data_IF_816370287659
#
_entry.id   IF_816370287659
#
_cell.length_a   1.000
_cell.length_b   1.000
_cell.length_c   1.000
_cell.angle_alpha   90.00
_cell.angle_beta   90.00
_cell.angle_gamma   90.00
#
_symmetry.space_group_name_H-M   'P 1'
#
loop_
_entity.id
_entity.type
_entity.pdbx_description
1 polymer ?
#
# COMPACT_ATOMS: atom_id res chain seq x y z
N UNK A 1 -31.94 -6.62 22.60
CA UNK A 1 -33.81 -6.66 22.09
C UNK A 1 -33.90 -4.68 22.48
N UNK A 2 -33.53 -3.91 21.14
CA UNK A 2 -33.77 -2.90 21.31
C UNK A 2 -34.41 -1.86 19.97
N UNK A 3 -35.79 -1.30 20.35
CA UNK A 3 -36.43 -0.97 18.98
C UNK A 3 -35.52 0.28 18.00
N UNK A 4 -36.06 -0.29 17.01
CA UNK A 4 -35.17 0.50 15.92
C UNK A 4 -36.52 1.60 15.76
N UNK A 5 -36.70 2.48 16.52
CA UNK A 5 -37.37 4.08 16.62
C UNK A 5 -36.06 4.87 15.65
N UNK A 6 -36.88 4.98 13.76
CA UNK A 6 -36.24 5.86 13.36
C UNK A 6 -37.07 7.35 13.43
N UNK A 7 -36.50 8.33 13.97
CA UNK A 7 -36.46 9.92 13.63
C UNK A 7 -35.49 10.33 14.25
N UNK A 8 -34.42 10.13 12.94
CA UNK A 8 -33.49 10.87 12.30
C UNK A 8 -34.43 12.31 11.91
N UNK A 9 -34.86 13.35 13.24
CA UNK A 9 -34.72 14.03 12.40
C UNK A 9 -34.22 15.32 11.73
N UNK A 10 -34.25 15.21 10.61
CA UNK A 10 -33.13 16.35 10.13
C UNK A 10 -34.05 18.02 9.91
N UNK A 11 -33.49 18.47 10.59
CA UNK A 11 -33.93 20.35 10.53
C UNK A 11 -33.84 20.59 9.40
N UNK A 12 -33.90 20.20 8.36
CA UNK A 12 -34.12 20.78 6.98
C UNK A 12 -34.72 22.45 7.13
N UNK A 13 -33.74 23.88 7.15
CA UNK A 13 -34.25 24.84 6.85
C UNK A 13 -35.26 24.71 5.64
N UNK A 14 -36.27 25.14 5.73
CA UNK A 14 -36.89 25.19 4.21
C UNK A 14 -36.01 26.08 3.74
N UNK A 15 -36.09 26.20 2.20
CA UNK A 15 -35.64 27.04 0.65
C UNK A 15 -36.76 27.79 0.56
N UNK A 16 -36.28 28.96 1.15
CA UNK A 16 -37.55 30.33 0.40
C UNK A 16 -37.93 29.41 -1.15
N UNK A 17 -38.72 29.32 -2.12
CA UNK A 17 -38.39 28.82 -3.44
C UNK A 17 -38.79 29.99 -3.93
N UNK A 18 -37.88 30.54 -4.70
CA UNK A 18 -37.68 31.43 -6.14
C UNK A 18 -38.06 30.47 -7.18
N UNK A 19 -39.31 30.98 -7.56
CA UNK A 19 -39.69 30.58 -9.08
C UNK A 19 -38.67 31.35 -9.66
N UNK A 20 -37.63 30.21 -10.39
CA UNK A 20 -36.69 30.41 -11.30
C UNK A 20 -35.66 29.08 -11.24
N UNK A 21 -35.27 28.39 -12.03
CA UNK A 21 -34.56 27.17 -12.09
C UNK A 21 -33.49 27.29 -12.18
N UNK A 22 -32.72 28.17 -10.77
CA UNK A 22 -31.61 28.14 -10.46
C UNK A 22 -30.79 27.34 -9.19
N UNK A 23 -30.00 26.03 -9.23
CA UNK A 23 -29.67 25.39 -8.30
C UNK A 23 -28.95 26.44 -7.11
N UNK A 24 -29.91 26.45 -6.01
CA UNK A 24 -29.59 26.88 -4.72
C UNK A 24 -28.58 26.07 -3.94
N UNK A 25 -27.41 26.55 -3.15
CA UNK A 25 -26.60 26.09 -2.40
C UNK A 25 -27.36 25.93 -1.11
N UNK A 26 -28.03 24.64 -0.21
CA UNK A 26 -28.98 24.64 0.63
C UNK A 26 -28.07 23.79 1.76
N UNK A 27 -27.81 24.09 2.93
CA UNK A 27 -27.13 23.94 3.86
C UNK A 27 -27.31 22.73 4.78
N UNK A 28 -26.99 21.55 5.29
CA UNK A 28 -27.82 20.47 5.55
C UNK A 28 -26.45 20.06 6.90
N UNK A 29 -27.09 19.45 7.75
CA UNK A 29 -26.64 19.53 8.64
C UNK A 29 -27.52 17.95 9.94
N UNK A 30 -26.34 17.57 10.63
CA UNK A 30 -26.88 16.02 11.35
C UNK A 30 -26.28 16.45 12.56
N UNK A 31 -27.45 16.37 13.73
CA UNK A 31 -26.89 16.41 14.93
C UNK A 31 -27.12 14.81 15.78
N UNK A 32 -26.75 14.20 16.78
CA UNK A 32 -27.06 13.45 17.61
C UNK A 32 -28.50 14.46 18.93
N UNK A 33 -28.94 13.21 19.71
CA UNK A 33 -30.49 13.77 20.64
C UNK A 33 -29.52 14.69 21.63
N UNK A 34 -28.36 15.21 21.74
CA UNK A 34 -27.95 16.01 22.52
C UNK A 34 -27.94 17.56 22.05
N UNK A 35 -27.80 17.43 20.68
CA UNK A 35 -27.89 18.38 19.44
C UNK A 35 -26.09 18.86 19.05
N UNK A 36 -25.07 17.89 19.53
CA UNK A 36 -23.80 18.07 18.66
C UNK A 36 -23.67 17.40 17.49
N UNK A 37 -23.13 18.65 16.47
CA UNK A 37 -23.22 18.56 15.04
C UNK A 37 -22.21 17.12 14.82
N UNK A 38 -22.71 15.96 14.31
CA UNK A 38 -22.54 14.81 13.77
C UNK A 38 -21.60 15.30 12.07
N UNK A 39 -22.43 15.97 10.88
CA UNK A 39 -22.18 16.34 10.00
C UNK A 39 -22.81 17.70 9.53
N UNK A 40 -21.75 18.34 8.29
CA UNK A 40 -22.22 19.85 7.97
C UNK A 40 -22.05 19.85 6.69
N UNK A 41 -22.47 20.18 6.02
CA UNK A 41 -22.40 20.37 4.24
C UNK A 41 -23.07 21.08 3.48
N UNK A 42 -23.40 21.72 2.23
CA UNK A 42 -24.20 21.83 1.94
C UNK A 42 -24.76 21.26 0.78
N UNK A 43 -25.80 20.91 -0.19
CA UNK A 43 -26.35 20.65 -1.08
C UNK A 43 -26.90 21.62 -2.50
N UNK A 44 -27.01 21.41 -3.76
CA UNK A 44 -26.46 22.27 -4.89
C UNK A 44 -28.21 21.47 -5.62
N UNK A 45 -29.37 21.58 -5.77
CA UNK A 45 -29.71 20.57 -6.56
C UNK A 45 -30.36 19.00 -6.08
N UNK A 46 -30.67 19.09 -4.57
CA UNK A 46 -30.44 18.20 -4.24
C UNK A 46 -29.27 16.98 -4.10
N UNK A 47 -28.03 17.65 -4.42
CA UNK A 47 -26.86 17.02 -3.90
C UNK A 47 -26.17 17.38 -3.64
N UNK A 48 -24.94 17.01 -2.97
CA UNK A 48 -23.97 16.84 -2.43
C UNK A 48 -23.06 18.05 -3.22
N UNK A 49 -22.66 19.11 -2.69
CA UNK A 49 -21.92 20.53 -3.25
C UNK A 49 -20.85 20.93 -2.19
N UNK A 50 -19.80 21.46 -2.63
CA UNK A 50 -19.02 21.77 -1.83
C UNK A 50 -18.05 20.73 -0.38
N UNK A 51 -18.05 21.38 0.42
CA UNK A 51 -17.47 20.71 1.46
C UNK A 51 -18.18 19.92 2.57
N UNK A 52 -18.09 18.77 2.99
CA UNK A 52 -18.81 18.11 3.97
C UNK A 52 -17.33 17.46 4.73
N UNK A 53 -18.00 17.86 6.29
CA UNK A 53 -17.02 17.95 8.17
C UNK A 53 -18.10 16.46 8.37
N UNK A 54 -17.78 15.74 8.53
CA UNK A 54 -18.10 14.95 9.87
C UNK A 54 -17.25 14.96 11.08
N UNK A 55 -17.94 14.90 12.01
CA UNK A 55 -17.24 14.92 13.08
C UNK A 55 -17.88 13.36 14.61
N UNK A 56 -17.44 13.34 15.48
CA UNK A 56 -17.49 12.70 16.56
C UNK A 56 -18.74 12.94 17.38
N UNK A 57 -19.28 12.28 17.94
CA UNK A 57 -20.52 12.83 19.49
C UNK A 57 -19.46 14.11 20.22
N UNK A 58 -18.49 13.45 20.36
CA UNK A 58 -17.04 14.71 21.05
C UNK A 58 -16.70 15.79 20.20
N UNK A 59 -16.91 15.90 19.15
CA UNK A 59 -16.82 17.06 18.42
C UNK A 59 -15.90 16.87 17.51
N UNK A 60 -14.73 15.73 17.42
CA UNK A 60 -13.34 15.38 17.32
C UNK A 60 -13.69 14.85 15.30
N UNK A 61 -12.81 15.55 14.61
CA UNK A 61 -13.09 15.81 13.03
C UNK A 61 -12.96 13.99 12.86
N UNK A 62 -13.65 13.75 11.95
CA UNK A 62 -13.96 12.10 11.03
C UNK A 62 -13.30 12.22 9.63
N UNK A 63 -13.70 12.99 9.01
CA UNK A 63 -14.01 13.32 7.72
C UNK A 63 -13.92 14.71 7.34
N UNK A 64 -13.63 15.23 6.13
CA UNK A 64 -13.07 15.73 5.11
C UNK A 64 -13.61 15.91 4.15
N UNK A 65 -14.49 16.00 3.04
CA UNK A 65 -14.73 15.60 1.59
C UNK A 65 -15.04 16.63 1.02
N UNK A 66 -14.65 17.02 -0.13
CA UNK A 66 -14.90 17.97 -1.26
C UNK A 66 -16.08 17.14 -2.28
N UNK A 67 -17.33 17.69 -2.76
CA UNK A 67 -17.97 17.27 -3.34
C UNK A 67 -18.22 18.32 -4.71
N UNK A 68 -18.45 18.05 -5.88
CA UNK A 68 -19.28 18.33 -6.99
C UNK A 68 -20.34 17.48 -7.48
N UNK A 69 -21.36 18.44 -7.21
CA UNK A 69 -22.93 17.58 -7.40
C UNK A 69 -22.91 16.55 -7.27
N UNK A 70 -23.03 15.38 -6.47
CA UNK A 70 -22.67 14.39 -5.85
C UNK A 70 -21.63 13.91 -5.77
N UNK A 71 -20.87 13.82 -6.51
CA UNK A 71 -19.82 13.24 -6.57
C UNK A 71 -18.16 13.85 -5.74
N UNK A 72 -17.90 12.64 -5.35
CA UNK A 72 -16.16 13.42 -5.06
C UNK A 72 -15.24 14.12 -5.64
N UNK A 73 -14.81 14.93 -5.25
CA UNK A 73 -13.92 16.33 -6.24
C UNK A 73 -12.85 17.11 -5.46
N UNK A 74 -11.91 16.65 -5.57
CA UNK A 74 -10.84 17.57 -4.82
C UNK A 74 -10.51 16.56 -3.79
N UNK A 75 -9.81 17.03 -2.54
CA UNK A 75 -9.59 16.71 -1.44
C UNK A 75 -10.19 15.77 -0.30
N UNK A 76 -10.29 14.51 -0.06
CA UNK A 76 -10.88 13.99 1.21
C UNK A 76 -9.64 13.15 2.13
N UNK A 77 -9.98 13.92 3.29
CA UNK A 77 -9.17 13.13 4.47
C UNK A 77 -10.27 12.65 5.15
N UNK A 78 -9.60 12.14 5.87
CA UNK A 78 -10.12 10.89 6.97
C UNK A 78 -9.36 11.37 8.31
N UNK A 79 -9.64 10.94 9.79
CA UNK A 79 -9.22 11.54 10.68
C UNK A 79 -8.86 10.20 11.72
N UNK A 80 -8.20 9.70 12.60
CA UNK A 80 -8.03 8.89 13.70
C UNK A 80 -8.66 9.59 15.11
N UNK A 81 -8.58 8.63 15.74
CA UNK A 81 -9.24 8.84 17.21
C UNK A 81 -8.20 9.73 17.82
N UNK A 82 -7.23 10.50 17.53
CA UNK A 82 -6.76 11.51 17.89
C UNK A 82 -6.76 13.03 17.29
N UNK A 83 -7.73 12.75 15.78
CA UNK A 83 -7.89 13.75 14.88
C UNK A 83 -6.46 14.00 14.06
N UNK A 84 -5.58 13.39 14.14
CA UNK A 84 -4.34 13.47 13.17
C UNK A 84 -4.94 12.63 11.79
N UNK A 85 -4.78 13.14 10.48
CA UNK A 85 -5.22 12.50 9.27
C UNK A 85 -4.34 10.92 9.93
N UNK A 86 -5.72 10.18 9.28
CA UNK A 86 -5.29 8.79 9.23
C UNK A 86 -4.99 8.55 7.48
N UNK A 87 -5.89 9.44 6.85
CA UNK A 87 -5.82 8.93 5.05
C UNK A 87 -6.09 10.14 4.35
N UNK A 88 -5.34 10.72 3.12
CA UNK A 88 -5.55 11.62 2.89
C UNK A 88 -5.64 11.47 1.35
N UNK A 89 -6.56 11.62 -0.03
CA UNK A 89 -6.88 10.98 -0.69
C UNK A 89 -7.38 12.05 -1.89
N UNK A 90 -7.05 12.37 -3.23
CA UNK A 90 -7.17 13.05 -3.89
C UNK A 90 -8.58 12.55 -5.18
N UNK A 91 -9.20 13.10 -5.11
CA UNK A 91 -10.33 13.00 -6.10
C UNK A 91 -10.62 13.18 -7.39
N UNK A 92 -11.64 12.83 -8.07
CA UNK A 92 -11.94 13.90 -9.51
C UNK A 92 -13.17 12.73 -10.52
N UNK A 93 -13.97 13.50 -10.20
CA UNK A 93 -15.97 13.31 -10.87
C UNK A 93 -16.21 11.47 -9.97
N UNK A 94 -15.65 11.68 -8.65
CA UNK A 94 -15.78 10.53 -7.46
C UNK A 94 -14.96 8.99 -7.68
N UNK A 95 -13.84 9.29 -8.71
CA UNK A 95 -12.72 8.70 -8.73
C UNK A 95 -11.57 9.08 -8.09
N UNK A 96 -10.78 8.35 -7.58
CA UNK A 96 -8.86 8.30 -6.82
C UNK A 96 -8.38 8.83 -8.25
N UNK A 97 -7.80 10.35 -8.14
CA UNK A 97 -7.09 10.78 -9.52
C UNK A 97 -5.81 11.37 -8.50
N UNK A 98 -4.82 10.96 -8.50
CA UNK A 98 -3.66 11.54 -8.14
C UNK A 98 -3.28 11.07 -6.95
N UNK A 99 -3.00 11.44 -5.59
CA UNK A 99 -2.10 10.97 -4.38
C UNK A 99 -2.95 10.54 -3.55
N UNK A 100 -2.61 9.35 -2.64
CA UNK A 100 -3.61 8.27 -1.71
C UNK A 100 -2.27 8.31 -0.52
N UNK A 101 -2.12 9.37 0.25
CA UNK A 101 -1.35 9.01 1.80
C UNK A 101 -2.40 8.39 2.81
N UNK A 102 -1.62 7.48 3.46
CA UNK A 102 -1.94 6.29 4.31
C UNK A 102 -1.11 7.06 5.55
N UNK A 103 -1.64 7.42 7.05
CA UNK A 103 -0.91 7.90 7.85
C UNK A 103 -0.94 7.05 9.24
N UNK A 104 -0.03 6.99 9.86
CA UNK A 104 -0.27 6.18 11.66
C UNK A 104 0.53 7.20 12.22
N UNK A 105 0.08 7.64 13.54
CA UNK A 105 0.22 8.38 14.35
C UNK A 105 1.19 9.75 13.91
N UNK A 106 0.52 10.23 12.91
CA UNK A 106 0.98 11.37 12.09
C UNK A 106 1.94 11.31 11.38
N UNK A 107 2.60 10.00 11.13
CA UNK A 107 3.85 9.66 10.20
C UNK A 107 2.64 8.44 8.57
N UNK A 108 3.61 9.42 7.23
CA UNK A 108 3.17 9.10 6.71
C UNK A 108 3.85 7.10 6.36
N UNK A 109 3.13 6.26 6.14
CA UNK A 109 3.42 4.99 5.88
C UNK A 109 3.31 4.29 4.33
N UNK A 110 2.09 5.28 4.00
CA UNK A 110 2.23 4.45 2.41
C UNK A 110 1.68 5.95 1.49
N UNK A 111 2.67 5.74 0.24
CA UNK A 111 2.16 7.14 -0.63
C UNK A 111 1.89 6.33 -2.05
N UNK A 112 0.91 6.16 -2.43
CA UNK A 112 0.30 5.62 -3.68
C UNK A 112 -0.17 7.10 -4.64
N UNK A 113 0.08 6.53 -5.59
CA UNK A 113 -0.74 7.53 -7.26
C UNK A 113 -2.05 6.30 -7.88
N UNK A 114 -2.84 7.42 -8.16
CA UNK A 114 -3.70 6.97 -9.12
C UNK A 114 -4.31 7.60 -10.34
N UNK A 115 -4.73 6.87 -11.07
CA UNK A 115 -5.22 7.34 -12.25
C UNK A 115 -6.49 6.75 -12.93
N UNK A 116 -7.98 7.20 -12.54
CA UNK A 116 -9.17 6.59 -12.70
C UNK A 116 -9.66 5.80 -12.06
N UNK A 117 -9.54 5.82 -10.70
CA UNK A 117 -9.55 4.79 -9.52
C UNK A 117 -8.16 3.50 -9.56
N UNK A 118 -7.34 3.29 -10.35
CA UNK A 118 -6.66 2.76 -10.64
C UNK A 118 -5.13 3.06 -10.16
N UNK A 119 -4.37 2.15 -9.22
CA UNK A 119 -3.16 2.31 -8.74
C UNK A 119 -2.36 2.67 -10.16
N UNK A 120 -1.76 3.62 -10.43
CA UNK A 120 -0.86 3.40 -11.54
C UNK A 120 0.71 4.57 -10.66
N UNK A 121 2.28 4.08 -11.88
CA UNK A 121 3.42 4.03 -11.72
C UNK A 121 3.93 3.28 -10.02
N UNK A 122 4.36 4.45 -9.41
CA UNK A 122 5.04 4.06 -8.45
C UNK A 122 4.37 3.97 -7.08
N UNK A 123 4.21 3.63 -6.03
CA UNK A 123 3.89 3.09 -4.66
C UNK A 123 5.14 2.79 -3.87
N UNK A 124 4.95 3.82 -2.72
CA UNK A 124 6.22 3.33 -1.63
C UNK A 124 5.27 3.07 -0.33
N UNK A 125 6.04 2.25 0.36
CA UNK A 125 5.38 2.18 2.05
C UNK A 125 6.52 2.23 2.59
N UNK A 126 5.74 2.25 4.23
CA UNK A 126 7.59 3.24 5.43
C UNK A 126 6.99 2.57 6.30
N UNK A 127 8.27 2.02 7.13
CA UNK A 127 7.84 1.34 8.57
C UNK A 127 7.32 2.81 9.52
N UNK A 128 7.07 2.78 10.94
CA UNK A 128 6.77 3.79 11.75
C UNK A 128 8.08 4.27 12.44
N UNK A 129 9.46 4.26 11.79
CA UNK A 129 10.15 4.92 12.71
C UNK A 129 10.32 5.85 11.06
N UNK A 130 9.66 5.58 9.86
CA UNK A 130 9.56 6.48 8.32
C UNK A 130 10.73 5.46 7.42
N UNK A 131 11.47 4.57 7.38
CA UNK A 131 12.31 4.04 6.73
C UNK A 131 11.52 3.62 5.75
N UNK A 132 12.03 3.30 4.65
CA UNK A 132 11.57 2.89 3.35
C UNK A 132 11.63 1.28 3.32
N UNK A 133 10.30 0.56 3.10
CA UNK A 133 10.37 -0.92 3.25
C UNK A 133 9.81 -1.45 2.25
N UNK A 134 9.25 -0.96 1.40
CA UNK A 134 8.58 -1.37 -0.37
C UNK A 134 8.59 -0.22 -1.03
N UNK A 135 8.98 -0.42 -2.21
CA UNK A 135 9.16 0.54 -3.65
C UNK A 135 8.67 -0.43 -4.74
N UNK A 136 7.19 -0.53 -4.78
CA UNK A 136 6.58 -1.34 -5.88
C UNK A 136 6.06 -0.14 -7.23
N UNK A 137 5.94 -1.11 -8.62
CA UNK A 137 5.16 -0.12 -9.22
C UNK A 137 3.79 -0.83 -10.06
N UNK A 138 2.86 -0.14 -10.50
CA UNK A 138 2.06 -0.52 -10.92
C UNK A 138 1.51 0.30 -12.19
N UNK A 139 0.70 -1.42 -13.02
CA UNK A 139 -0.02 -0.10 -14.43
C UNK A 139 -1.29 -0.51 -14.42
N UNK A 140 -1.97 0.25 -14.83
CA UNK A 140 -3.66 -0.11 -14.65
C UNK A 140 -4.20 -1.06 -13.30
N UNK A 141 -3.49 -0.62 -12.24
CA UNK A 141 -3.73 -1.48 -10.83
C UNK A 141 -2.92 -2.82 -10.34
N UNK A 142 -2.23 -3.02 -11.79
CA UNK A 142 -1.70 -4.72 -11.41
C UNK A 142 0.21 -4.38 -11.29
N UNK A 143 0.63 -5.22 -10.43
CA UNK A 143 2.38 -4.91 -10.40
C UNK A 143 2.55 -5.22 -11.38
N UNK A 144 3.54 -4.52 -11.78
CA UNK A 144 4.07 -4.57 -13.09
C UNK A 144 5.43 -3.62 -13.02
N UNK A 145 7.18 -4.56 -13.67
CA UNK A 145 8.21 -4.17 -13.67
C UNK A 145 8.47 -4.64 -12.34
N UNK A 146 9.80 -3.98 -12.23
CA UNK A 146 10.63 -3.92 -11.13
C UNK A 146 9.85 -2.92 -9.63
N UNK A 147 10.10 -4.28 -8.87
CA UNK A 147 9.76 -3.79 -7.58
C UNK A 147 11.24 -4.12 -6.30
N UNK A 148 11.22 -3.21 -4.84
CA UNK A 148 12.27 -3.35 -4.07
C UNK A 148 11.58 -3.31 -3.04
N UNK A 149 11.96 -4.49 -1.99
CA UNK A 149 12.24 -4.47 -0.60
C UNK A 149 13.29 -4.55 -0.22
N UNK A 150 13.21 -3.43 1.31
CA UNK A 150 13.96 -2.77 2.34
C UNK A 150 13.84 -3.63 3.33
N UNK A 151 14.81 -3.58 4.37
CA UNK A 151 15.09 -3.71 5.68
C UNK A 151 16.35 -2.63 6.30
N UNK A 152 15.79 -2.15 7.40
CA UNK A 152 16.53 -1.16 8.14
C UNK A 152 17.62 -0.15 7.38
N UNK A 153 16.80 0.13 5.91
CA UNK A 153 17.50 1.05 4.72
C UNK A 153 18.21 0.03 3.83
N UNK A 154 18.46 -0.95 3.98
CA UNK A 154 19.35 -1.78 2.97
C UNK A 154 18.17 -2.37 1.93
N UNK A 155 18.49 -2.68 0.19
CA UNK A 155 17.86 -3.25 -0.12
C UNK A 155 17.58 -4.37 -0.10
N UNK A 156 16.70 -5.36 0.44
CA UNK A 156 17.48 -6.99 0.72
C UNK A 156 16.99 -7.77 -0.63
N UNK A 157 15.71 -6.99 -1.56
CA UNK A 157 15.12 -8.15 -2.73
C UNK A 157 14.83 -7.00 -3.79
N UNK A 158 15.43 -7.04 -4.54
CA UNK A 158 14.64 -6.74 -6.28
C UNK A 158 13.88 -7.98 -6.85
N UNK A 159 12.77 -7.75 -7.17
CA UNK A 159 12.11 -8.64 -8.24
C UNK A 159 11.24 -8.27 -9.48
N UNK A 160 11.37 -8.88 -10.23
CA UNK A 160 10.38 -8.60 -11.41
C UNK A 160 8.80 -9.23 -11.56
N UNK A 161 8.00 -8.13 -11.70
CA UNK A 161 6.08 -8.27 -11.79
C UNK A 161 5.63 -8.49 -13.10
N UNK A 162 5.05 -8.70 -13.62
CA UNK A 162 4.50 -8.56 -15.21
C UNK A 162 3.03 -9.11 -14.84
N UNK A 163 1.90 -8.18 -15.37
CA UNK A 163 0.66 -8.22 -14.57
C UNK A 163 0.57 -9.16 -13.56
N UNK A 164 0.78 -8.60 -12.40
CA UNK A 164 0.59 -9.45 -11.20
C UNK A 164 1.31 -10.17 -10.63
N UNK A 165 1.94 -10.88 -11.76
CA UNK A 165 2.44 -12.48 -11.25
C UNK A 165 4.53 -11.89 -11.28
N UNK A 166 5.07 -12.89 -10.57
CA UNK A 166 6.36 -12.84 -9.99
C UNK A 166 6.87 -13.33 -11.55
N UNK A 167 7.73 -12.43 -12.69
CA UNK A 167 7.98 -12.64 -13.79
C UNK A 167 10.00 -12.10 -14.14
N UNK A 168 10.29 -13.63 -14.31
CA UNK A 168 11.69 -13.13 -14.50
C UNK A 168 12.77 -13.14 -13.21
N UNK A 169 13.60 -12.41 -13.04
CA UNK A 169 15.29 -12.33 -12.21
C UNK A 169 14.18 -11.80 -10.60
N UNK A 170 14.38 -12.87 -9.64
CA UNK A 170 14.36 -12.36 -8.20
C UNK A 170 15.69 -12.36 -7.36
N UNK A 171 16.34 -11.05 -7.04
CA UNK A 171 17.66 -10.78 -6.91
C UNK A 171 17.51 -10.98 -4.95
N UNK A 172 18.26 -11.54 -4.15
CA UNK A 172 18.28 -11.23 -3.19
C UNK A 172 19.89 -10.71 -2.13
N UNK A 173 19.92 -9.77 -1.47
CA UNK A 173 21.08 -9.55 -1.20
C UNK A 173 21.40 -9.24 0.03
N UNK A 174 22.43 -9.27 1.27
CA UNK A 174 22.79 -9.13 2.67
C UNK A 174 22.94 -7.60 2.76
N UNK A 175 23.00 -7.13 3.89
CA UNK A 175 22.89 -5.98 4.33
C UNK A 175 24.53 -5.01 3.71
N UNK A 176 25.29 -5.68 2.69
CA UNK A 176 26.49 -4.96 1.88
C UNK A 176 25.62 -4.99 0.65
N UNK A 177 24.85 -4.98 0.31
CA UNK A 177 24.45 -5.24 -1.15
C UNK A 177 24.96 -6.14 -1.95
N UNK A 178 25.20 -7.40 -1.74
CA UNK A 178 25.77 -8.18 -1.89
C UNK A 178 24.49 -9.25 -2.17
N UNK A 179 24.99 -9.99 -3.74
CA UNK A 179 24.05 -10.86 -3.99
C UNK A 179 24.53 -12.27 -2.79
N UNK A 180 23.16 -12.55 -2.58
CA UNK A 180 22.94 -14.08 -1.91
C UNK A 180 22.51 -15.04 -2.50
N UNK A 181 21.34 -14.51 -2.98
CA UNK A 181 20.58 -15.62 -4.26
C UNK A 181 19.91 -14.77 -5.16
N UNK A 182 20.15 -15.30 -6.58
CA UNK A 182 19.49 -15.35 -7.51
C UNK A 182 18.79 -16.58 -7.72
N UNK A 183 17.20 -15.84 -8.08
CA UNK A 183 16.58 -17.53 -8.59
C UNK A 183 15.01 -16.63 -9.66
N UNK A 184 14.99 -17.40 -10.74
CA UNK A 184 13.89 -17.25 -11.76
C UNK A 184 12.49 -17.54 -11.75
N UNK A 185 11.58 -17.23 -12.44
CA UNK A 185 9.82 -16.80 -12.17
C UNK A 185 9.89 -17.15 -13.37
N UNK A 186 8.35 -17.89 -13.80
CA UNK A 186 7.71 -17.73 -14.65
C UNK A 186 6.16 -17.79 -14.24
N UNK A 187 5.47 -16.83 -14.43
CA UNK A 187 4.12 -16.32 -13.65
C UNK A 187 4.13 -17.34 -12.10
N UNK A 188 4.80 -16.73 -11.40
CA UNK A 188 5.06 -16.94 -10.02
C UNK A 188 5.62 -18.09 -9.64
N UNK A 189 5.75 -19.19 -10.25
CA UNK A 189 7.05 -20.41 -10.20
C UNK A 189 8.10 -20.07 -10.82
N UNK A 190 8.89 -21.11 -9.73
CA UNK A 190 10.37 -21.01 -10.08
C UNK A 190 10.39 -21.77 -11.34
N UNK A 191 11.35 -21.22 -11.89
CA UNK A 191 11.54 -21.70 -13.59
C UNK A 191 12.95 -21.42 -13.58
N UNK A 192 13.77 -22.28 -14.43
CA UNK A 192 15.25 -21.97 -14.37
C UNK A 192 16.20 -22.64 -12.96
N UNK A 193 17.42 -22.02 -12.93
CA UNK A 193 18.11 -22.02 -11.65
C UNK A 193 17.50 -20.89 -10.47
N UNK A 194 17.63 -21.60 -9.59
CA UNK A 194 17.44 -21.12 -8.40
C UNK A 194 19.30 -21.04 -7.58
N UNK A 195 19.76 -19.91 -7.40
CA UNK A 195 21.71 -20.08 -7.00
C UNK A 195 22.18 -19.54 -5.95
N UNK A 196 22.11 -19.65 -4.72
CA UNK A 196 23.01 -19.43 -3.64
C UNK A 196 24.36 -18.95 -3.75
N UNK A 197 24.87 -17.99 -3.29
CA UNK A 197 26.25 -17.34 -3.08
C UNK A 197 26.67 -17.57 -2.11
N UNK A 198 27.99 -17.62 -1.92
CA UNK A 198 28.91 -17.20 -0.99
C UNK A 198 29.57 -15.88 -0.82
N UNK A 199 29.82 -15.29 0.20
CA UNK A 199 30.73 -13.89 0.62
C UNK A 199 31.43 -13.87 -0.56
N UNK A 200 31.59 -12.68 -1.36
CA UNK A 200 32.67 -12.56 -1.95
C UNK A 200 32.19 -13.28 -3.92
N UNK A 201 30.38 -13.85 -3.79
CA UNK A 201 29.96 -14.13 -4.68
C UNK A 201 30.01 -15.71 -5.56
N UNK A 202 30.52 -16.35 -4.91
CA UNK A 202 31.16 -17.71 -5.62
C UNK A 202 29.75 -18.54 -5.57
N UNK A 203 29.51 -19.46 -6.28
CA UNK A 203 28.40 -20.12 -6.21
C UNK A 203 28.36 -21.15 -4.93
N UNK A 204 27.58 -20.92 -4.23
CA UNK A 204 27.37 -22.20 -3.07
C UNK A 204 26.92 -23.56 -3.28
N UNK A 205 25.62 -23.02 -4.06
CA UNK A 205 24.06 -23.59 -4.19
C UNK A 205 23.65 -23.35 -5.45
N UNK A 206 23.42 -24.55 -6.14
CA UNK A 206 22.26 -24.52 -7.55
C UNK A 206 21.39 -25.62 -7.55
N UNK A 207 20.47 -25.22 -8.03
CA UNK A 207 18.80 -26.20 -8.34
C UNK A 207 18.25 -25.68 -9.64
N UNK A 208 18.15 -26.53 -10.33
CA UNK A 208 17.03 -26.48 -11.72
C UNK A 208 15.72 -26.60 -10.71
N UNK A 209 14.95 -25.78 -11.72
CA UNK A 209 13.78 -25.91 -11.16
C UNK A 209 12.70 -25.82 -12.46
N UNK A 210 11.80 -26.39 -12.96
CA UNK A 210 10.46 -26.27 -13.64
C UNK A 210 9.43 -26.02 -13.61
N UNK A 211 8.34 -25.44 -13.36
CA UNK A 211 7.20 -25.20 -12.75
C UNK A 211 6.78 -25.22 -11.61
N UNK A 212 7.78 -24.55 -10.85
CA UNK A 212 8.02 -24.85 -9.29
C UNK A 212 8.82 -25.89 -8.65
N UNK A 213 9.13 -27.05 -9.23
CA UNK A 213 9.50 -28.38 -9.12
C UNK A 213 10.72 -28.19 -8.88
N UNK A 214 11.78 -29.52 -8.34
CA UNK A 214 13.47 -28.99 -8.34
C UNK A 214 13.55 -30.02 -9.55
N UNK A 215 14.13 -30.26 -10.66
CA UNK A 215 14.30 -30.97 -11.98
C UNK A 215 15.62 -31.47 -11.45
N UNK A 216 16.67 -31.03 -10.51
CA UNK A 216 17.99 -31.91 -10.32
C UNK A 216 18.26 -31.80 -9.02
N UNK A 217 18.93 -32.59 -8.31
CA UNK A 217 19.36 -32.65 -6.80
C UNK A 217 20.10 -31.67 -7.01
N UNK A 218 20.32 -30.74 -5.48
CA UNK A 218 21.12 -29.53 -5.58
C UNK A 218 22.48 -29.47 -6.03
N UNK A 219 23.39 -29.20 -6.78
CA UNK A 219 25.04 -29.40 -6.80
C UNK A 219 25.05 -28.23 -5.50
N UNK A 220 26.35 -28.29 -5.10
CA UNK A 220 27.20 -27.66 -3.94
C UNK A 220 28.24 -27.74 -4.39
N UNK A 221 29.35 -26.49 -3.50
CA UNK A 221 30.46 -25.55 -3.87
C UNK A 221 30.93 -25.19 -2.79
N UNK A 222 32.33 -25.34 -2.76
CA UNK A 222 32.80 -24.41 -1.58
C UNK A 222 33.19 -23.00 -1.94
N UNK A 223 34.16 -22.76 -0.80
CA UNK A 223 34.55 -21.04 -1.45
C UNK A 223 35.71 -21.12 -2.14
N UNK A 224 36.56 -22.24 -2.55
CA UNK A 224 37.17 -22.04 -3.85
C UNK A 224 36.21 -22.29 -5.19
N UNK A 225 35.22 -22.74 -4.85
CA UNK A 225 34.60 -23.11 -6.30
C UNK A 225 34.26 -24.79 -6.67
N UNK A 226 35.17 -25.30 -6.09
CA UNK A 226 34.81 -27.24 -6.23
C UNK A 226 33.91 -27.56 -5.95
N UNK A 227 33.33 -28.68 -6.67
CA UNK A 227 32.08 -28.95 -6.04
C UNK A 227 32.13 -30.14 -5.23
N UNK A 228 31.17 -30.21 -4.07
CA UNK A 228 31.07 -31.10 -3.03
C UNK A 228 30.43 -31.93 -2.44
N UNK A 229 29.91 -33.57 -1.68
CA UNK A 229 29.26 -34.11 -1.72
C UNK A 229 28.07 -33.51 -0.59
N UNK A 230 27.35 -33.97 -0.79
CA UNK A 230 25.78 -33.85 -0.43
C UNK A 230 25.83 -33.56 1.54
N UNK A 231 26.64 -34.52 1.81
CA UNK A 231 27.05 -33.88 3.48
C UNK A 231 27.70 -33.27 3.73
N UNK A 232 28.14 -32.33 3.19
CA UNK A 232 28.96 -30.89 3.39
C UNK A 232 28.13 -30.16 3.96
N UNK A 233 28.96 -30.07 5.65
CA UNK A 233 27.99 -28.99 6.36
C UNK A 233 27.83 -27.99 6.23
N UNK A 234 26.51 -27.23 6.11
CA UNK A 234 26.23 -26.09 5.68
C UNK A 234 26.84 -25.33 7.51
N UNK A 235 27.00 -23.61 6.60
CA UNK A 235 27.04 -23.15 7.88
C UNK A 235 25.77 -23.03 8.32
N UNK A 236 25.24 -23.30 9.70
CA UNK A 236 24.43 -23.42 10.40
C UNK A 236 22.82 -22.68 9.55
N UNK A 237 21.84 -22.56 10.13
CA UNK A 237 20.64 -21.33 9.91
C UNK A 237 21.20 -19.88 11.02
N UNK A 238 21.61 -20.40 12.12
CA UNK A 238 22.02 -19.33 13.14
C UNK A 238 23.41 -18.76 12.35
N UNK A 239 24.13 -19.60 12.18
CA UNK A 239 25.41 -18.66 11.14
C UNK A 239 25.10 -17.76 10.12
N UNK A 240 24.07 -18.20 9.09
CA UNK A 240 23.61 -17.78 8.10
C UNK A 240 22.64 -16.74 8.24
N UNK A 241 21.64 -16.52 9.69
CA UNK A 241 21.46 -15.59 10.71
C UNK A 241 22.45 -14.49 10.96
N UNK A 242 23.65 -14.97 11.81
CA UNK A 242 24.66 -14.39 12.02
C UNK A 242 25.04 -13.50 11.26
N UNK A 243 25.84 -14.01 9.92
CA UNK A 243 26.00 -12.82 8.53
C UNK A 243 25.14 -11.88 8.15
N UNK A 244 23.97 -12.11 7.80
CA UNK A 244 22.86 -11.52 7.42
C UNK A 244 22.34 -10.34 8.85
N UNK A 245 22.68 -10.99 10.19
CA UNK A 245 22.11 -9.98 11.72
C UNK A 245 23.24 -8.68 11.53
N UNK A 246 24.60 -9.32 11.66
CA UNK A 246 25.99 -8.67 12.30
C UNK A 246 26.73 -8.47 11.06
N UNK A 247 26.92 -9.64 10.09
CA UNK A 247 27.92 -9.01 9.01
C UNK A 247 29.12 -8.82 9.37
N UNK A 248 29.60 -9.91 9.82
CA UNK A 248 31.42 -9.99 9.58
C UNK A 248 30.97 -10.90 8.73
#
# INVERSE_FOLDING_TARGET
MRTVDTLTTFDTIEPIASEHGADVLVPIVEKDDNGNVLMHGTTLGGQLHGVLLKSSEAGKPLMQAEFSRGKLQGRMTLYDGNGLPAQVSDYREGLLQGQMRIYSYGKCISDQQYIQGKLEGKSLTYDTAGQLTSMLHFVAGELHGVVEFYSQGDCVRRANYKMGALEGESVDFNRHGEVVQRSNYRSNLLEGYLTRYWPGGKVMERTLYAQGSPETPTDRFNQEGSRVDRNFEKPTFLERLKHILRGD
#
